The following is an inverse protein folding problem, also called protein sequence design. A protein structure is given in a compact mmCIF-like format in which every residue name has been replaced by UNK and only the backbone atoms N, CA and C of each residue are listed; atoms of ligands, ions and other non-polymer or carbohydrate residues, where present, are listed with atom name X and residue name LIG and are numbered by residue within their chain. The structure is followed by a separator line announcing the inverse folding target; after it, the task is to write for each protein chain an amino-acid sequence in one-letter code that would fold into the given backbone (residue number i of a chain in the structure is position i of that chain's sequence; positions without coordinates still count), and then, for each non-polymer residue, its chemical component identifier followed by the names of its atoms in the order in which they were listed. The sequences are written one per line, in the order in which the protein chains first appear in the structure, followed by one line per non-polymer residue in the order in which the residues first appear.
data_IF_985003676902
#
_entry.id   IF_985003676902
#
_cell.length_a   1.000
_cell.length_b   1.000
_cell.length_c   1.000
_cell.angle_alpha   90.00
_cell.angle_beta   90.00
_cell.angle_gamma   90.00
#
_symmetry.space_group_name_H-M   'P 1'
#
loop_
_entity.id
_entity.type
_entity.pdbx_description
1 polymer ?
#
# COMPACT_ATOMS: atom_id res chain seq x y z
N UNK A 1 3.26 -6.05 -1.31
CA UNK A 1 4.43 -6.21 -0.45
C UNK A 1 3.31 -6.29 1.10
N UNK A 2 1.83 -6.02 1.06
CA UNK A 2 1.15 -6.06 2.47
C UNK A 2 0.67 -7.35 2.05
N UNK A 3 0.56 -7.86 0.85
CA UNK A 3 -0.55 -9.55 0.63
C UNK A 3 0.71 -10.60 1.07
N UNK A 4 1.80 -10.12 0.39
CA UNK A 4 3.06 -11.22 0.35
C UNK A 4 3.61 -11.26 2.05
N UNK A 5 3.95 -10.11 2.61
CA UNK A 5 3.72 -10.15 4.36
C UNK A 5 2.49 -10.96 5.24
N UNK A 6 1.29 -10.51 4.61
CA UNK A 6 -0.13 -11.18 5.08
C UNK A 6 0.08 -12.35 5.02
N UNK A 7 0.36 -12.84 3.64
CA UNK A 7 0.27 -14.78 3.06
C UNK A 7 1.51 -15.08 4.48
N UNK A 8 2.41 -14.67 4.61
CA UNK A 8 3.91 -15.15 4.91
C UNK A 8 3.05 -15.31 6.68
N UNK A 9 2.72 -14.43 7.01
CA UNK A 9 1.96 -14.30 8.59
C UNK A 9 1.31 -15.08 9.02
N UNK A 10 0.32 -15.39 8.11
CA UNK A 10 -1.15 -16.30 8.08
C UNK A 10 -0.48 -17.60 7.80
N UNK A 11 0.71 -18.18 7.02
CA UNK A 11 1.42 -19.78 7.34
C UNK A 11 2.45 -19.96 8.34
N UNK A 12 3.12 -18.73 8.96
CA UNK A 12 3.94 -18.67 10.10
C UNK A 12 3.04 -18.87 11.72
N UNK A 13 1.56 -18.58 11.00
CA UNK A 13 0.92 -18.47 12.69
C UNK A 13 -0.18 -20.09 12.11
N UNK A 14 -0.20 -20.48 10.96
CA UNK A 14 -0.97 -21.75 10.66
C UNK A 14 -0.01 -23.03 11.18
N UNK A 15 1.47 -23.13 11.00
CA UNK A 15 2.85 -23.77 11.30
C UNK A 15 2.76 -23.85 12.63
N UNK A 16 2.66 -22.50 13.71
CA UNK A 16 2.56 -22.09 15.01
C UNK A 16 1.67 -23.04 15.81
N UNK A 17 0.19 -22.84 15.18
CA UNK A 17 -0.60 -23.51 15.40
C UNK A 17 -0.62 -25.37 15.97
N UNK A 18 -0.14 -25.78 14.56
CA UNK A 18 0.73 -27.17 14.89
C UNK A 18 1.46 -27.37 16.23
N UNK A 19 2.25 -26.92 16.41
CA UNK A 19 3.14 -27.19 17.24
C UNK A 19 3.24 -26.33 18.59
N UNK A 20 2.28 -25.13 18.48
CA UNK A 20 2.61 -24.35 20.22
C UNK A 20 0.70 -24.51 20.48
N UNK A 21 0.73 -24.42 21.77
CA UNK A 21 -0.94 -24.55 22.32
C UNK A 21 -1.39 -23.07 22.14
N UNK A 22 -2.37 -22.83 21.70
CA UNK A 22 -3.47 -22.02 21.20
C UNK A 22 -2.93 -20.78 22.06
N UNK A 23 -3.19 -20.28 23.14
CA UNK A 23 -2.82 -20.04 24.09
C UNK A 23 -1.43 -18.77 23.89
N UNK A 24 -0.16 -19.21 23.34
CA UNK A 24 0.66 -18.81 23.02
C UNK A 24 0.65 -17.99 21.83
N UNK A 25 -0.27 -18.45 21.04
CA UNK A 25 -0.21 -18.10 19.55
C UNK A 25 -1.41 -16.62 19.18
N UNK A 26 -2.36 -16.49 20.53
CA UNK A 26 -3.51 -15.72 20.06
C UNK A 26 -2.46 -14.00 20.86
N UNK A 27 -1.75 -14.00 21.30
CA UNK A 27 -1.12 -12.57 21.73
C UNK A 27 -0.53 -12.12 20.29
N UNK A 28 0.14 -13.24 19.69
CA UNK A 28 1.06 -12.92 18.42
C UNK A 28 0.28 -12.24 17.56
N UNK A 29 -1.27 -12.39 17.26
CA UNK A 29 -2.07 -12.09 16.39
C UNK A 29 -2.73 -10.14 16.46
N UNK A 30 -2.16 -10.20 18.20
CA UNK A 30 -2.71 -8.63 18.40
C UNK A 30 -1.35 -7.94 17.96
N UNK A 31 -0.24 -8.56 18.16
CA UNK A 31 1.26 -7.87 17.76
C UNK A 31 1.20 -7.76 16.67
N UNK A 32 0.71 -8.14 15.56
CA UNK A 32 0.18 -7.95 13.99
C UNK A 32 -0.64 -6.88 13.92
N UNK A 33 -1.83 -6.88 14.37
CA UNK A 33 -2.81 -5.87 14.50
C UNK A 33 -2.21 -4.21 14.80
N UNK A 34 -1.23 -4.24 15.89
CA UNK A 34 -0.11 -3.13 16.37
C UNK A 34 0.78 -2.83 15.71
N UNK A 35 1.40 -3.59 14.73
CA UNK A 35 2.52 -3.39 13.49
C UNK A 35 1.50 -2.67 12.35
N UNK A 36 0.25 -2.89 12.26
CA UNK A 36 -0.32 -2.54 11.22
C UNK A 36 -1.00 -1.02 11.61
N UNK A 37 -1.06 -1.09 12.44
CA UNK A 37 -1.55 0.38 13.20
C UNK A 37 -0.73 1.42 12.90
N UNK A 38 1.20 0.78 13.27
CA UNK A 38 1.73 2.17 13.51
C UNK A 38 2.18 1.98 11.60
N UNK A 39 2.49 1.34 11.10
CA UNK A 39 2.52 1.44 9.79
C UNK A 39 1.79 1.76 8.82
N UNK A 40 0.28 2.08 9.15
CA UNK A 40 -0.93 2.97 8.61
C UNK A 40 -0.72 4.37 8.87
N UNK A 41 -0.34 4.69 10.10
CA UNK A 41 0.20 5.82 10.83
C UNK A 41 1.53 6.82 10.10
N UNK A 42 2.65 5.65 9.69
CA UNK A 42 3.68 5.69 9.04
C UNK A 42 3.18 6.30 8.07
N UNK A 43 2.37 5.52 6.50
CA UNK A 43 2.19 5.24 5.16
C UNK A 43 1.10 7.07 5.78
N UNK A 44 0.40 7.43 5.90
CA UNK A 44 -0.47 8.70 6.13
C UNK A 44 1.01 9.88 6.55
N UNK A 45 1.67 9.90 7.47
CA UNK A 45 2.86 10.89 7.84
C UNK A 45 3.74 10.73 6.05
N UNK A 46 3.94 10.46 5.55
CA UNK A 46 4.71 10.00 4.45
C UNK A 46 3.66 10.68 3.66
N UNK A 47 2.84 10.64 3.48
CA UNK A 47 1.71 11.21 2.26
C UNK A 47 1.70 12.58 2.92
N UNK A 48 1.42 13.12 3.65
CA UNK A 48 1.33 14.32 3.99
C UNK A 48 2.62 14.80 3.94
N UNK A 49 3.63 14.33 4.25
CA UNK A 49 5.39 15.19 3.99
C UNK A 49 5.47 15.02 2.43
N UNK A 50 5.03 13.80 1.54
CA UNK A 50 5.48 14.33 0.12
C UNK A 50 4.37 15.09 -0.26
N UNK A 51 3.53 15.39 -0.13
CA UNK A 51 2.79 16.47 -0.33
C UNK A 51 2.98 18.08 0.06
N UNK A 52 3.35 18.32 1.02
CA UNK A 52 4.41 19.42 1.38
C UNK A 52 5.57 19.57 0.44
N UNK A 53 6.43 18.37 0.22
CA UNK A 53 7.45 18.23 -0.02
C UNK A 53 7.05 18.56 -1.76
N UNK A 54 6.09 18.52 -2.05
CA UNK A 54 5.80 18.60 -3.67
C UNK A 54 5.10 19.72 -3.99
N UNK A 55 5.28 20.81 -3.03
CA UNK A 55 4.79 22.34 -3.78
C UNK A 55 6.37 23.15 -3.34
N UNK A 56 7.45 22.32 -3.21
CA UNK A 56 8.84 23.19 -3.47
C UNK A 56 9.49 22.34 -4.02
N UNK A 57 9.51 21.21 -4.33
CA UNK A 57 10.30 20.05 -5.14
C UNK A 57 9.81 19.11 -6.43
N UNK A 58 10.56 19.40 -7.47
CA UNK A 58 10.10 18.07 -8.48
C UNK A 58 9.53 16.76 -7.90
N UNK A 59 8.82 16.45 -8.70
CA UNK A 59 8.17 14.67 -8.11
C UNK A 59 9.21 13.76 -8.63
N UNK A 60 9.86 14.07 -9.40
CA UNK A 60 10.74 13.02 -9.42
C UNK A 60 11.95 12.88 -8.52
N UNK A 61 12.27 14.06 -7.88
CA UNK A 61 13.51 14.14 -7.11
C UNK A 61 12.97 13.50 -5.76
N UNK A 62 11.74 13.31 -5.24
CA UNK A 62 11.00 13.24 -4.15
C UNK A 62 10.90 11.35 -5.03
N UNK A 63 10.38 10.74 -5.73
CA UNK A 63 10.32 9.56 -6.14
C UNK A 63 11.73 8.91 -6.05
N UNK A 64 12.99 9.63 -6.54
CA UNK A 64 13.85 9.08 -6.72
C UNK A 64 14.50 8.56 -5.40
N UNK A 65 14.63 9.86 -4.44
CA UNK A 65 15.03 9.42 -2.66
C UNK A 65 14.57 8.90 -2.01
N UNK A 66 13.26 8.49 -2.10
CA UNK A 66 12.03 7.56 -1.74
C UNK A 66 12.80 6.36 -2.43
N UNK A 67 12.74 5.98 -3.32
CA UNK A 67 13.24 4.71 -3.96
C UNK A 67 15.02 4.33 -3.80
N UNK A 68 15.54 5.25 -3.48
CA UNK A 68 17.20 5.33 -3.12
C UNK A 68 17.34 4.87 -1.57
N UNK A 69 16.08 5.94 -0.68
CA UNK A 69 15.80 5.62 0.69
C UNK A 69 15.99 3.30 0.74
N UNK A 70 14.30 3.71 0.14
CA UNK A 70 14.10 2.25 0.21
C UNK A 70 15.57 1.22 -0.19
N UNK A 71 15.87 1.33 -1.49
CA UNK A 71 17.36 0.46 -1.98
C UNK A 71 17.58 0.01 -0.30
N UNK A 72 18.47 1.65 -0.19
CA UNK A 72 19.45 1.51 0.80
C UNK A 72 19.19 0.62 2.02
N UNK A 73 17.89 0.79 2.51
CA UNK A 73 17.22 -0.26 3.57
C UNK A 73 17.05 -1.48 3.42
N UNK A 74 17.05 -2.12 1.75
CA UNK A 74 17.16 -3.25 1.41
C UNK A 74 18.53 -3.89 1.43
N UNK A 75 19.44 -3.19 1.57
CA UNK A 75 21.06 -3.76 1.59
C UNK A 75 21.26 -4.48 2.79
N UNK A 76 20.57 -3.21 3.77
CA UNK A 76 20.40 -3.92 5.30
C UNK A 76 20.02 -5.47 5.45
N UNK A 77 19.18 -6.12 4.52
CA UNK A 77 18.61 -7.40 4.41
C UNK A 77 19.48 -8.43 3.61
N UNK A 78 20.62 -7.74 3.26
CA UNK A 78 21.94 -9.01 3.07
C UNK A 78 22.38 -9.83 4.47
N UNK A 79 22.08 -9.14 4.93
CA UNK A 79 22.59 -10.20 6.24
C UNK A 79 21.49 -11.52 6.28
N UNK A 80 20.55 -11.66 5.94
CA UNK A 80 19.52 -12.41 5.58
C UNK A 80 19.92 -13.45 4.80
N UNK A 81 21.13 -13.54 4.05
CA UNK A 81 21.75 -14.67 3.26
C UNK A 81 20.50 -14.38 2.11
N UNK A 82 20.90 -13.88 0.52
CA UNK A 82 20.48 -13.49 -0.43
C UNK A 82 20.88 -14.41 -1.27
N UNK A 83 19.84 -15.07 -1.96
CA UNK A 83 19.63 -16.00 -3.04
C UNK A 83 19.72 -15.61 -4.86
N UNK A 84 20.69 -15.66 -5.45
CA UNK A 84 20.57 -15.17 -6.40
C UNK A 84 19.30 -15.46 -7.52
N UNK A 85 18.54 -14.62 -8.05
CA UNK A 85 17.68 -15.07 -8.56
C UNK A 85 17.79 -15.56 -10.20
N UNK A 86 16.59 -16.42 -10.52
CA UNK A 86 16.80 -17.31 -11.85
C UNK A 86 16.93 -15.87 -13.06
N UNK A 87 17.13 -15.91 -14.38
CA UNK A 87 17.73 -14.92 -15.45
C UNK A 87 15.99 -14.67 -15.32
N UNK A 88 14.87 -15.83 -15.75
CA UNK A 88 13.49 -15.09 -15.70
C UNK A 88 12.77 -14.49 -14.58
N UNK A 89 13.25 -14.52 -13.29
CA UNK A 89 12.77 -13.93 -11.94
C UNK A 89 13.76 -12.64 -12.24
N UNK A 90 14.91 -12.59 -12.42
CA UNK A 90 15.69 -10.86 -12.46
C UNK A 90 14.38 -9.75 -13.35
N UNK A 91 14.55 -11.08 -14.68
CA UNK A 91 13.71 -9.91 -15.87
C UNK A 91 12.26 -9.76 -14.72
N UNK A 92 11.41 -10.52 -14.26
CA UNK A 92 10.14 -10.16 -13.71
C UNK A 92 10.21 -9.30 -12.45
N UNK A 93 11.30 -9.40 -12.05
CA UNK A 93 11.63 -8.14 -10.75
C UNK A 93 12.04 -6.72 -10.97
N UNK A 94 12.89 -7.12 -12.51
CA UNK A 94 13.04 -5.66 -12.97
C UNK A 94 11.80 -5.15 -13.28
N UNK A 95 11.13 -5.35 -14.33
CA UNK A 95 9.75 -5.11 -14.63
C UNK A 95 8.78 -4.57 -13.65
N UNK A 96 8.74 -5.97 -12.35
CA UNK A 96 8.29 -4.98 -11.08
C UNK A 96 8.73 -3.40 -10.72
N UNK A 97 9.94 -3.72 -11.12
CA UNK A 97 11.00 -2.31 -10.31
C UNK A 97 10.44 -0.64 -11.19
N UNK A 98 10.66 -1.49 -12.49
CA UNK A 98 10.47 -0.13 -13.40
C UNK A 98 8.79 0.01 -13.31
N UNK A 99 7.75 -0.63 -13.41
CA UNK A 99 6.39 0.08 -13.58
C UNK A 99 6.01 0.34 -11.46
N UNK A 100 6.76 -0.02 -10.35
CA UNK A 100 6.89 0.41 -9.26
C UNK A 100 7.37 1.45 -8.96
N UNK A 101 8.21 1.88 -9.83
CA UNK A 101 9.07 3.16 -9.93
C UNK A 101 8.08 4.39 -10.17
N UNK A 102 7.96 3.67 -11.53
CA UNK A 102 6.38 4.87 -12.31
C UNK A 102 5.37 5.34 -11.81
N UNK A 103 4.62 4.25 -11.59
CA UNK A 103 3.46 4.41 -10.43
C UNK A 103 3.66 5.23 -8.84
N UNK A 104 5.13 5.07 -8.59
CA UNK A 104 5.44 5.95 -7.14
C UNK A 104 5.63 7.28 -8.19
N UNK A 105 6.57 7.69 -9.07
CA UNK A 105 6.52 8.77 -9.79
C UNK A 105 5.18 9.94 -10.04
N UNK A 106 4.33 9.23 -10.49
CA UNK A 106 2.85 9.49 -11.01
C UNK A 106 2.03 9.98 -9.97
N UNK A 107 2.05 8.69 -8.76
CA UNK A 107 1.63 9.10 -7.19
C UNK A 107 1.70 10.45 -6.62
N UNK A 108 3.59 10.58 -6.81
CA UNK A 108 3.92 11.90 -6.34
C UNK A 108 3.92 12.98 -6.85
N UNK A 109 3.21 13.37 -8.52
CA UNK A 109 2.81 14.15 -9.01
C UNK A 109 1.23 14.40 -8.82
N UNK A 110 0.44 13.41 -8.61
CA UNK A 110 -0.81 13.35 -7.95
C UNK A 110 -0.84 14.42 -7.15
N UNK A 111 0.03 14.09 -6.07
CA UNK A 111 -0.46 14.61 -4.45
C UNK A 111 -0.18 16.57 -4.83
N UNK A 112 0.58 16.86 -6.24
CA UNK A 112 1.26 18.07 -6.39
C UNK A 112 0.29 19.30 -6.70
N UNK A 113 -0.96 17.90 -7.83
CA UNK A 113 -2.19 18.57 -8.17
C UNK A 113 -3.36 18.68 -7.37
N UNK A 114 -3.29 17.64 -6.47
CA UNK A 114 -4.65 17.21 -5.54
C UNK A 114 -4.64 17.22 -4.41
N UNK A 115 -5.48 17.17 -3.33
CA UNK A 115 -5.51 16.40 -2.10
C UNK A 115 -5.03 15.90 -1.66
N UNK A 116 -4.51 15.19 -0.43
CA UNK A 116 -4.17 13.60 0.16
C UNK A 116 -5.35 12.87 -0.12
N UNK A 117 -6.52 13.86 0.71
CA UNK A 117 -8.20 12.89 0.88
C UNK A 117 -8.67 12.77 -0.83
N UNK A 118 -8.17 13.28 -1.72
CA UNK A 118 -8.90 13.13 -2.80
C UNK A 118 -8.06 11.67 -3.62
N UNK A 119 -6.36 11.96 -3.20
CA UNK A 119 -6.03 11.20 -4.11
C UNK A 119 -6.16 9.32 -4.07
N UNK A 120 -5.89 9.53 -1.88
CA UNK A 120 -5.94 8.64 -1.25
C UNK A 120 -7.11 7.19 -1.31
N UNK A 121 -8.73 7.71 -1.72
CA UNK A 121 -9.37 6.56 -2.34
C UNK A 121 -9.12 6.23 -3.48
N UNK A 122 -8.40 6.70 -4.57
CA UNK A 122 -8.27 6.01 -5.51
C UNK A 122 -7.39 4.85 -5.99
N UNK A 123 -6.35 4.54 -4.61
CA UNK A 123 -5.61 3.53 -3.73
C UNK A 123 -6.19 2.61 -3.99
N UNK A 124 -7.60 2.44 -3.19
CA UNK A 124 -8.43 1.13 -2.97
C UNK A 124 -8.68 0.76 -4.57
N UNK A 125 -8.53 1.41 -5.57
CA UNK A 125 -8.93 0.74 -6.87
C UNK A 125 -8.03 -0.65 -7.39
N UNK A 126 -6.67 -0.42 -6.53
CA UNK A 126 -6.01 -1.58 -6.53
C UNK A 126 -6.45 -2.51 -5.65
N UNK A 127 -7.11 -2.86 -4.69
CA UNK A 127 -7.79 -3.48 -4.13
C UNK A 127 -8.69 -4.65 -4.96
N UNK A 128 -9.56 -3.65 -5.97
CA UNK A 128 -10.34 -4.43 -7.04
C UNK A 128 -9.66 -5.10 -7.82
N UNK A 129 -8.49 -4.85 -8.71
CA UNK A 129 -7.65 -5.17 -9.52
C UNK A 129 -6.87 -6.28 -8.59
N UNK A 130 -5.95 -6.34 -7.70
CA UNK A 130 -5.79 -7.57 -6.84
C UNK A 130 -6.44 -9.05 -6.82
N UNK A 131 -8.10 -8.63 -6.38
CA UNK A 131 -9.08 -9.46 -6.39
C UNK A 131 -9.61 -10.24 -7.54
N UNK A 132 -9.56 -9.41 -8.69
CA UNK A 132 -9.31 -9.20 -10.16
C UNK A 132 -8.63 -10.09 -10.79
N UNK A 133 -7.61 -10.16 -10.91
CA UNK A 133 -6.21 -10.85 -10.84
C UNK A 133 -5.69 -12.14 -10.12
N UNK A 134 -6.24 -11.91 -8.74
CA UNK A 134 -6.03 -13.08 -7.96
C UNK A 134 -6.91 -14.69 -8.34
N UNK A 135 -8.41 -13.98 -8.91
CA UNK A 135 -9.15 -14.54 -9.47
C UNK A 135 -8.43 -15.55 -10.79
N UNK A 136 -8.28 -14.69 -11.85
CA UNK A 136 -8.03 -15.06 -12.97
C UNK A 136 -6.45 -15.52 -13.07
N UNK A 137 -5.46 -14.85 -12.50
CA UNK A 137 -4.16 -15.80 -12.72
C UNK A 137 -4.13 -17.01 -11.66
N UNK A 138 -4.49 -16.65 -10.58
CA UNK A 138 -4.01 -18.07 -9.50
C UNK A 138 -5.30 -18.68 -8.97
N UNK A 139 -6.37 -18.47 -9.71
CA UNK A 139 -7.19 -19.26 -9.48
C UNK A 139 -7.96 -19.02 -7.62
N UNK A 140 -7.56 -18.09 -7.34
CA UNK A 140 -7.98 -17.67 -5.28
C UNK A 140 -9.46 -17.45 -5.88
N UNK A 141 -10.05 -18.31 -4.92
CA UNK A 141 -11.86 -17.83 -5.13
C UNK A 141 -11.45 -16.71 -3.27
N UNK A 142 -11.79 -15.16 -3.74
CA UNK A 142 -12.13 -14.39 -2.34
C UNK A 142 -12.76 -15.18 -0.94
N UNK A 143 -12.94 -15.12 -0.14
CA UNK A 143 -13.51 -15.42 1.21
C UNK A 143 -14.66 -14.62 1.51
N UNK A 144 -15.87 -15.08 1.81
CA UNK A 144 -16.77 -14.07 1.63
C UNK A 144 -16.69 -12.67 3.32
N UNK A 145 -15.21 -12.96 3.93
CA UNK A 145 -15.08 -11.94 4.67
C UNK A 145 -14.19 -10.94 4.29
N UNK A 146 -13.39 -11.66 2.94
CA UNK A 146 -12.55 -10.71 2.26
C UNK A 146 -13.20 -9.82 1.56
N UNK A 147 -14.31 -10.63 0.71
CA UNK A 147 -15.41 -9.57 -0.37
C UNK A 147 -16.67 -8.48 0.50
N UNK A 148 -16.71 -8.57 2.10
CA UNK A 148 -17.45 -7.77 2.70
C UNK A 148 -16.43 -6.27 3.27
N UNK A 149 -15.07 -7.19 3.34
CA UNK A 149 -13.95 -5.94 3.98
C UNK A 149 -13.64 -5.15 2.67
N UNK A 150 -13.63 -5.66 1.07
CA UNK A 150 -13.54 -4.46 0.21
C UNK A 150 -14.88 -3.78 0.13
N UNK A 151 -15.86 -4.42 0.08
CA UNK A 151 -17.36 -3.55 -0.10
C UNK A 151 -17.36 -2.41 0.50
N UNK A 152 -16.80 -2.48 2.54
CA UNK A 152 -16.98 -1.63 3.30
C UNK A 152 -15.53 -0.80 2.97
N UNK A 153 -14.56 -0.69 2.44
CA UNK A 153 -13.38 0.26 1.92
C UNK A 153 -14.01 0.63 0.66
N UNK A 154 -14.92 0.15 -0.27
CA UNK A 154 -14.92 0.75 -1.70
C UNK A 154 -15.85 1.57 -1.15
N UNK A 155 -17.43 1.32 -0.11
CA UNK A 155 -18.14 2.36 0.03
C UNK A 155 -17.93 3.58 0.28
N UNK A 156 -16.76 3.36 1.47
CA UNK A 156 -15.71 4.42 2.34
C UNK A 156 -15.46 5.19 1.43
N UNK A 157 -14.54 4.50 0.92
CA UNK A 157 -13.90 5.54 -0.18
C UNK A 157 -14.44 6.48 -1.21
N UNK A 158 -16.01 6.27 -1.58
CA UNK A 158 -16.72 6.80 -2.40
C UNK A 158 -17.25 8.21 -1.22
N UNK A 159 -17.80 7.41 -0.37
CA UNK A 159 -18.28 8.26 0.88
C UNK A 159 -17.05 9.59 0.79
N UNK A 160 -16.21 9.50 1.45
CA UNK A 160 -14.95 9.91 1.34
C UNK A 160 -14.96 11.00 0.10
N UNK A 161 -14.48 10.60 -0.83
CA UNK A 161 -14.50 11.37 -2.25
C UNK A 161 -15.44 12.04 -2.54
N UNK A 162 -16.65 11.94 -2.13
CA UNK A 162 -17.73 12.78 -2.88
C UNK A 162 -18.05 13.70 -1.91
N UNK A 163 -17.69 13.65 -0.74
CA UNK A 163 -17.52 14.67 0.25
C UNK A 163 -16.51 15.92 0.05
N UNK A 164 -14.94 15.37 -0.34
CA UNK A 164 -14.07 15.92 -0.72
C UNK A 164 -14.70 16.74 -1.66
N UNK A 165 -15.26 16.23 -2.69
CA UNK A 165 -15.82 17.17 -4.07
C UNK A 165 -16.36 18.12 -3.62
N UNK A 166 -17.46 17.86 -2.80
CA UNK A 166 -18.80 18.72 -2.59
C UNK A 166 -17.82 19.79 -1.70
N UNK A 167 -17.30 19.74 -0.74
CA UNK A 167 -16.43 20.75 -0.28
C UNK A 167 -15.39 21.43 -1.35
N UNK A 168 -14.90 21.05 -1.93
CA UNK A 168 -14.82 21.49 -2.67
C UNK A 168 -15.38 22.71 -3.80
N UNK A 169 -16.11 22.61 -4.56
CA UNK A 169 -17.35 22.83 -5.05
C UNK A 169 -17.31 24.28 -4.10
N UNK A 170 -17.84 24.08 -3.04
CA UNK A 170 -18.36 25.50 -2.09
C UNK A 170 -17.42 26.31 -1.99
N UNK A 171 -16.33 25.77 -1.54
CA UNK A 171 -14.92 26.60 -1.09
C UNK A 171 -14.91 27.91 -2.80
N UNK A 172 -14.78 26.79 -3.99
CA UNK A 172 -14.73 27.51 -5.45
C UNK A 172 -15.78 29.10 -5.36
N UNK A 173 -17.08 28.28 -5.00
CA UNK A 173 -18.44 29.75 -5.18
C UNK A 173 -17.86 30.43 -3.99
N UNK A 174 -17.50 30.64 -3.05
CA UNK A 174 -17.42 31.61 -1.97
C UNK A 174 -15.78 32.41 -2.00
N UNK A 175 -15.04 32.51 -3.30
CA UNK A 175 -14.28 33.00 -3.34
C UNK A 175 -14.28 33.83 -4.61
N UNK A 176 -15.45 33.54 -4.96
CA UNK A 176 -16.10 34.78 -6.64
C UNK A 176 -17.10 35.28 -5.99
N UNK A 177 -17.27 35.29 -4.39
CA UNK A 177 -18.56 36.17 -4.21
C UNK A 177 -17.43 37.43 -3.07
#
# INVERSE_FOLDING_TARGET
MVGILGGLANLWLSQSYKYSEVSLVSPLKYLGLVFAIIFCLGLSYVAIAIRKLSSTEPAWLISFFFSFSIMLLSFLSFYQGWILPSLLDLFLLSMVGILGGLANLWLSQSYKYSEVSLVSPLKYLGLVFAIIFGYFIWNEIPTSKTLLGALLVIVSSIIIFRREMYLKKKLSVSRHE
#
